data_IF_440453448063
#
_entry.id   IF_440453448063
#
_cell.length_a   1.000
_cell.length_b   1.000
_cell.length_c   1.000
_cell.angle_alpha   90.00
_cell.angle_beta   90.00
_cell.angle_gamma   90.00
#
_symmetry.space_group_name_H-M   'P 1'
#
loop_
_entity.id
_entity.type
_entity.pdbx_description
1 polymer ?
#
# COMPACT_ATOMS: atom_id res chain seq x y z
N UNK A 1 2.06 -20.09 -14.80
CA UNK A 1 1.42 -21.13 -14.73
C UNK A 1 1.41 -22.38 -13.67
N UNK A 2 1.80 -22.14 -12.94
CA UNK A 2 2.05 -22.16 -11.35
C UNK A 2 0.87 -21.76 -10.36
N UNK A 3 0.97 -20.32 -10.57
CA UNK A 3 -0.37 -19.41 -10.08
C UNK A 3 -1.54 -20.45 -10.46
N UNK A 4 -1.87 -20.82 -11.43
CA UNK A 4 -3.27 -20.49 -12.11
C UNK A 4 -3.48 -22.23 -11.42
N UNK A 5 -2.46 -23.14 -11.49
CA UNK A 5 -2.94 -24.51 -10.49
C UNK A 5 -2.78 -24.40 -9.16
N UNK A 6 -2.38 -23.64 -8.25
CA UNK A 6 -2.58 -23.19 -6.70
C UNK A 6 -4.17 -22.84 -6.61
N UNK A 7 -4.30 -21.82 -7.51
CA UNK A 7 -5.50 -20.91 -7.27
C UNK A 7 -6.99 -22.17 -7.57
N UNK A 8 -6.91 -23.01 -8.60
CA UNK A 8 -7.65 -24.08 -9.31
C UNK A 8 -8.28 -25.00 -7.51
N UNK A 9 -6.85 -25.73 -7.02
CA UNK A 9 -6.93 -26.10 -6.01
C UNK A 9 -7.59 -25.47 -4.69
N UNK A 10 -7.15 -24.20 -4.18
CA UNK A 10 -7.98 -23.18 -3.89
C UNK A 10 -9.17 -23.44 -3.37
N UNK A 11 -9.68 -23.15 -4.70
CA UNK A 11 -11.64 -23.04 -4.63
C UNK A 11 -11.65 -24.00 -4.60
N UNK A 12 -11.13 -25.30 -5.30
CA UNK A 12 -12.02 -26.52 -4.90
C UNK A 12 -12.17 -27.00 -3.41
N UNK A 13 -10.61 -27.13 -2.61
CA UNK A 13 -10.50 -26.86 -1.20
C UNK A 13 -11.55 -26.12 -0.49
N UNK A 14 -11.76 -25.05 -0.85
CA UNK A 14 -12.88 -23.98 -0.28
C UNK A 14 -14.25 -24.68 -0.39
N UNK A 15 -14.78 -25.06 -1.60
CA UNK A 15 -15.77 -25.40 -1.93
C UNK A 15 -16.23 -26.41 -1.07
N UNK A 16 -14.99 -27.35 -0.89
CA UNK A 16 -15.52 -28.48 -0.31
C UNK A 16 -15.61 -28.68 1.37
N UNK A 17 -14.67 -27.22 1.94
CA UNK A 17 -14.99 -27.14 3.26
C UNK A 17 -16.28 -26.51 3.55
N UNK A 18 -16.30 -25.49 2.58
CA UNK A 18 -17.89 -24.76 2.62
C UNK A 18 -18.94 -25.62 2.41
N UNK A 19 -18.91 -26.57 1.82
CA UNK A 19 -19.75 -27.93 1.35
C UNK A 19 -20.15 -28.62 3.03
N UNK A 20 -18.70 -29.29 3.29
CA UNK A 20 -18.74 -30.09 4.20
C UNK A 20 -19.16 -29.45 5.63
N UNK A 21 -19.00 -28.05 5.73
CA UNK A 21 -19.70 -26.51 6.45
C UNK A 21 -20.98 -26.97 6.97
N UNK A 22 -21.40 -26.25 4.93
CA UNK A 22 -23.05 -26.46 5.62
C UNK A 22 -24.19 -27.58 5.46
N UNK A 23 -23.38 -28.77 5.30
CA UNK A 23 -23.22 -30.47 5.90
C UNK A 23 -23.33 -30.57 7.14
N UNK A 24 -22.67 -29.67 8.16
CA UNK A 24 -22.83 -30.30 9.41
C UNK A 24 -21.61 -30.96 9.71
N UNK A 25 -20.80 -31.03 8.72
CA UNK A 25 -19.25 -32.32 9.32
C UNK A 25 -18.30 -31.22 9.47
N UNK A 26 -18.26 -30.54 10.75
CA UNK A 26 -17.63 -30.07 11.69
C UNK A 26 -16.51 -30.98 11.90
N UNK A 27 -16.58 -32.09 12.26
CA UNK A 27 -15.05 -32.96 12.58
C UNK A 27 -14.41 -33.01 11.25
N UNK A 28 -14.74 -33.09 10.41
CA UNK A 28 -14.35 -33.67 9.00
C UNK A 28 -13.02 -31.84 8.75
N UNK A 29 -13.85 -30.79 8.61
CA UNK A 29 -13.83 -29.35 9.01
C UNK A 29 -13.00 -29.20 8.99
N UNK A 30 -12.65 -29.67 11.05
CA UNK A 30 -11.55 -29.09 11.30
C UNK A 30 -9.95 -29.90 11.56
N UNK A 31 -10.15 -31.19 10.74
CA UNK A 31 -9.36 -31.99 10.69
C UNK A 31 -8.81 -31.70 9.07
N UNK A 32 -9.56 -31.00 8.32
CA UNK A 32 -8.83 -30.23 6.94
C UNK A 32 -8.31 -28.86 7.47
N UNK A 33 -8.27 -28.15 8.19
CA UNK A 33 -7.91 -27.44 8.91
C UNK A 33 -6.12 -27.38 9.70
N UNK A 34 -6.16 -28.32 10.54
CA UNK A 34 -5.30 -28.95 11.18
C UNK A 34 -4.30 -28.92 10.21
N UNK A 35 -4.59 -29.16 8.73
CA UNK A 35 -2.92 -30.03 7.69
C UNK A 35 -3.55 -28.71 6.48
N UNK A 36 -3.88 -27.48 6.85
CA UNK A 36 -3.60 -26.64 5.81
C UNK A 36 -2.37 -25.64 6.70
N UNK A 37 -1.95 -24.93 6.11
CA UNK A 37 -0.94 -23.83 6.11
C UNK A 37 -1.79 -22.36 6.98
N UNK A 38 -1.21 -21.70 8.04
CA UNK A 38 -1.70 -20.66 8.09
C UNK A 38 -2.79 -19.83 7.52
N UNK A 39 -1.38 -19.18 6.44
CA UNK A 39 -1.49 -18.56 5.11
C UNK A 39 -3.41 -18.87 4.06
N UNK A 40 -3.28 -19.92 4.14
CA UNK A 40 -4.33 -20.48 3.13
C UNK A 40 -5.69 -20.64 4.38
N UNK A 41 -5.83 -20.90 5.58
CA UNK A 41 -6.66 -20.62 6.66
C UNK A 41 -6.84 -19.19 6.59
N UNK A 42 -6.17 -18.57 6.53
CA UNK A 42 -6.41 -16.61 6.57
C UNK A 42 -6.69 -16.90 5.39
N UNK A 43 -6.57 -16.44 4.00
CA UNK A 43 -7.87 -16.97 2.54
C UNK A 43 -8.64 -17.60 2.90
N UNK A 44 -9.09 -18.67 3.07
CA UNK A 44 -10.71 -19.57 3.24
C UNK A 44 -11.41 -18.70 4.20
N UNK A 45 -10.75 -17.63 5.75
CA UNK A 45 -11.70 -16.69 6.45
C UNK A 45 -11.87 -15.46 5.68
N UNK A 46 -11.12 -15.16 5.14
CA UNK A 46 -11.46 -13.52 4.07
C UNK A 46 -12.26 -14.03 2.94
N UNK A 47 -12.31 -15.17 2.27
CA UNK A 47 -13.16 -15.01 1.18
C UNK A 47 -14.52 -15.90 1.88
N UNK A 48 -14.51 -16.17 3.29
CA UNK A 48 -15.96 -16.35 3.57
C UNK A 48 -16.80 -15.54 4.11
N UNK A 49 -17.99 -15.44 3.95
CA UNK A 49 -19.14 -14.61 4.74
C UNK A 49 -18.58 -14.82 6.11
N UNK A 50 -19.19 -13.18 6.64
CA UNK A 50 -19.15 -13.00 8.02
C UNK A 50 -19.74 -14.32 8.72
N UNK A 51 -21.21 -14.93 8.69
CA UNK A 51 -21.89 -16.08 9.34
C UNK A 51 -20.65 -17.65 9.38
N UNK A 52 -20.42 -17.79 8.17
CA UNK A 52 -19.74 -18.97 7.87
C UNK A 52 -18.14 -18.60 8.25
N UNK A 53 -17.33 -17.48 8.88
CA UNK A 53 -16.01 -16.91 9.32
C UNK A 53 -16.32 -17.38 10.36
N UNK A 54 -17.05 -16.93 11.73
CA UNK A 54 -17.31 -17.16 12.86
C UNK A 54 -17.55 -18.53 13.13
N UNK A 55 -18.05 -19.61 12.21
CA UNK A 55 -18.29 -20.67 13.10
C UNK A 55 -16.33 -21.81 12.30
N UNK A 56 -15.78 -21.17 11.12
CA UNK A 56 -14.12 -21.54 10.99
C UNK A 56 -13.81 -21.54 11.39
N UNK A 57 -13.86 -20.19 12.37
CA UNK A 57 -12.91 -19.48 13.48
C UNK A 57 -12.70 -20.31 15.34
N UNK A 58 -14.29 -20.69 15.27
CA UNK A 58 -14.28 -22.01 16.17
C UNK A 58 -13.59 -23.87 15.71
N UNK A 59 -13.35 -23.41 14.77
CA UNK A 59 -13.00 -25.26 14.44
C UNK A 59 -11.47 -25.13 14.20
N UNK A 60 -10.93 -24.05 13.99
CA UNK A 60 -9.42 -23.34 13.88
C UNK A 60 -8.32 -24.31 15.83
N UNK A 61 -7.62 -24.88 15.63
CA UNK A 61 -7.41 -25.07 16.39
C UNK A 61 -6.20 -24.41 17.41
N UNK A 62 -5.78 -23.55 18.80
CA UNK A 62 -5.16 -22.53 19.52
C UNK A 62 -4.08 -22.07 19.00
N UNK A 63 -3.54 -23.41 18.51
CA UNK A 63 -1.84 -23.37 18.47
C UNK A 63 -1.91 -22.60 17.30
N UNK A 64 -2.89 -23.03 16.37
CA UNK A 64 -2.88 -22.12 15.18
C UNK A 64 -3.08 -20.65 14.89
N UNK A 65 -3.92 -20.12 15.77
CA UNK A 65 -4.72 -19.00 16.11
C UNK A 65 -3.96 -17.49 15.68
N UNK A 66 -2.31 -17.89 16.26
CA UNK A 66 -1.29 -16.87 16.50
C UNK A 66 -1.09 -16.31 14.92
N UNK A 67 -0.41 -17.69 14.05
CA UNK A 67 -0.04 -17.38 12.84
C UNK A 67 -1.25 -17.19 11.44
N UNK A 68 -2.59 -17.51 12.30
CA UNK A 68 -3.65 -17.14 11.48
C UNK A 68 -3.95 -15.68 11.10
N UNK A 69 -4.07 -14.97 12.53
CA UNK A 69 -4.32 -13.63 12.72
C UNK A 69 -3.09 -12.23 12.55
N UNK A 70 -2.18 -13.10 12.35
CA UNK A 70 -0.95 -11.93 11.46
C UNK A 70 -1.14 -12.37 10.29
N UNK A 71 -1.57 -13.56 9.36
CA UNK A 71 -1.71 -13.56 8.04
C UNK A 71 -3.65 -13.10 7.69
N UNK A 72 -4.15 -12.09 8.63
CA UNK A 72 -5.38 -11.97 8.51
C UNK A 72 -5.35 -10.31 7.80
N UNK A 73 -5.96 -9.80 6.89
CA UNK A 73 -6.06 -8.27 6.97
C UNK A 73 -7.00 -7.84 8.27
N UNK A 74 -6.71 -6.55 8.63
CA UNK A 74 -6.86 -5.46 9.78
C UNK A 74 -8.19 -5.82 9.79
N UNK A 75 -9.14 -5.36 9.05
CA UNK A 75 -10.72 -5.49 8.86
C UNK A 75 -11.19 -7.02 9.38
N UNK A 76 -10.85 -7.93 9.07
CA UNK A 76 -11.31 -9.42 9.00
C UNK A 76 -10.59 -9.81 10.71
N UNK A 77 -9.38 -9.64 10.73
CA UNK A 77 -8.50 -9.86 11.85
C UNK A 77 -9.46 -9.01 12.98
N UNK A 78 -9.88 -7.86 13.11
CA UNK A 78 -10.14 -7.54 14.49
C UNK A 78 -11.87 -7.46 14.29
N UNK A 79 -12.56 -8.01 13.34
CA UNK A 79 -13.95 -8.58 13.36
C UNK A 79 -13.90 -9.84 14.34
N UNK A 80 -12.81 -10.95 14.07
CA UNK A 80 -12.34 -11.98 14.74
C UNK A 80 -12.27 -11.62 16.07
N UNK A 81 -11.30 -10.93 16.40
CA UNK A 81 -10.50 -10.33 17.34
C UNK A 81 -11.54 -10.01 18.64
N UNK A 82 -12.61 -9.04 17.79
CA UNK A 82 -13.79 -8.31 18.88
C UNK A 82 -14.53 -9.26 19.42
N UNK A 83 -14.73 -10.63 19.24
CA UNK A 83 -15.52 -11.62 19.41
C UNK A 83 -14.71 -12.72 20.32
N UNK A 84 -13.32 -12.70 20.57
CA UNK A 84 -12.24 -13.28 21.37
C UNK A 84 -12.45 -12.72 22.44
N UNK A 85 -12.44 -14.17 23.46
CA UNK A 85 -11.80 -13.43 25.05
C UNK A 85 -10.18 -13.19 24.98
N UNK A 86 -9.90 -11.74 25.56
CA UNK A 86 -9.04 -10.81 25.72
C UNK A 86 -7.94 -12.22 26.62
N UNK A 87 -7.80 -13.25 27.31
CA UNK A 87 -6.91 -13.84 27.28
C UNK A 87 -6.31 -14.88 26.04
N UNK A 88 -7.14 -15.51 25.44
CA UNK A 88 -6.82 -16.09 24.42
C UNK A 88 -6.95 -15.33 23.43
N UNK A 89 -6.56 -14.17 23.18
CA UNK A 89 -6.08 -13.28 22.35
C UNK A 89 -4.83 -12.99 22.72
N UNK A 90 -4.20 -12.66 24.53
CA UNK A 90 -3.04 -12.81 24.78
C UNK A 90 -1.93 -14.12 24.74
N UNK A 91 -2.86 -14.87 24.81
CA UNK A 91 -2.56 -16.76 24.60
C UNK A 91 -1.90 -16.89 23.03
N UNK A 92 -2.95 -16.34 22.01
CA UNK A 92 -2.38 -16.30 20.59
C UNK A 92 -1.07 -15.53 20.22
N UNK A 93 -1.29 -14.29 21.09
CA UNK A 93 -0.04 -13.20 20.78
C UNK A 93 1.73 -13.78 21.06
N UNK A 94 1.52 -14.76 22.21
CA UNK A 94 2.66 -15.03 22.86
C UNK A 94 3.92 -15.77 21.92
N UNK A 95 3.57 -16.31 21.41
CA UNK A 95 4.61 -17.09 20.06
C UNK A 95 4.56 -16.04 18.66
N UNK A 96 4.25 -14.85 18.91
CA UNK A 96 4.28 -14.16 17.25
C UNK A 96 5.87 -13.40 17.79
N UNK A 97 6.18 -12.83 16.38
CA UNK A 97 7.45 -12.27 16.15
C UNK A 97 6.84 -10.57 16.69
N UNK A 98 7.92 -9.21 16.86
CA UNK A 98 7.86 -8.26 17.85
C UNK A 98 7.40 -7.56 16.87
N UNK A 99 7.45 -7.24 15.68
CA UNK A 99 6.75 -6.76 14.70
C UNK A 99 5.13 -6.94 14.49
N UNK A 100 4.74 -8.06 14.67
CA UNK A 100 3.22 -8.66 13.99
C UNK A 100 3.12 -8.40 15.51
N UNK A 101 3.47 -8.60 16.73
CA UNK A 101 2.72 -8.35 18.41
C UNK A 101 2.27 -7.06 18.12
N UNK A 102 3.52 -5.80 17.41
CA UNK A 102 2.88 -4.67 17.49
C UNK A 102 2.19 -4.17 17.02
N UNK A 103 2.16 -4.27 15.71
CA UNK A 103 1.20 -4.40 14.44
C UNK A 103 -0.51 -4.86 15.27
N UNK A 104 -0.57 -6.23 15.34
CA UNK A 104 -1.78 -6.69 15.92
C UNK A 104 -2.26 -5.62 17.35
N UNK A 105 -1.02 -5.12 18.42
CA UNK A 105 -1.95 -4.31 19.18
C UNK A 105 -2.12 -2.93 19.27
N UNK A 106 -1.71 -2.60 18.02
CA UNK A 106 -2.11 -1.39 17.40
C UNK A 106 -3.48 -1.34 16.85
N UNK A 107 -3.56 -2.52 16.48
CA UNK A 107 -5.14 -2.21 15.48
C UNK A 107 -6.47 -2.91 16.95
N UNK A 108 -5.81 -3.08 18.03
CA UNK A 108 -7.22 -3.31 18.85
C UNK A 108 -7.25 -2.22 19.69
N UNK A 109 -8.79 -1.71 20.03
CA UNK A 109 -9.51 -1.00 20.49
C UNK A 109 -8.97 -0.94 22.07
N UNK A 110 -8.86 0.63 22.27
CA UNK A 110 -8.06 1.07 23.64
C UNK A 110 -8.76 0.00 25.01
N UNK A 111 -10.21 -0.73 24.89
CA UNK A 111 -10.67 -1.03 25.70
C UNK A 111 -10.21 -2.72 25.83
N UNK A 112 -10.00 -3.05 24.79
CA UNK A 112 -9.50 -4.87 24.49
C UNK A 112 -7.95 -4.83 24.86
N UNK A 113 -7.52 -3.93 23.94
CA UNK A 113 -5.75 -3.34 24.50
C UNK A 113 -5.56 -3.28 25.86
N UNK A 114 -6.06 -2.88 26.50
CA UNK A 114 -6.27 -3.04 28.15
C UNK A 114 -6.06 -4.22 28.68
N UNK A 115 -7.37 -4.96 28.18
CA UNK A 115 -7.36 -6.32 28.93
C UNK A 115 -6.30 -7.64 28.63
N UNK A 116 -6.30 -7.35 27.23
CA UNK A 116 -5.55 -8.15 26.76
C UNK A 116 -3.75 -8.05 27.22
N UNK A 117 -3.15 -7.14 27.02
CA UNK A 117 -2.05 -6.35 28.12
C UNK A 117 -2.19 -6.87 29.47
N UNK A 118 -3.21 -6.49 30.01
CA UNK A 118 -3.59 -7.24 31.77
C UNK A 118 -3.42 -8.50 31.82
N UNK A 119 -4.01 -9.58 30.50
CA UNK A 119 -3.41 -10.93 30.80
C UNK A 119 -1.99 -11.78 30.53
N UNK A 120 -1.50 -10.63 29.73
CA UNK A 120 -0.11 -10.91 29.39
C UNK A 120 1.01 -11.27 30.62
N UNK A 121 2.23 -11.88 30.28
CA UNK A 121 2.98 -12.45 31.34
C UNK A 121 4.12 -11.29 31.67
N UNK A 122 4.61 -11.04 32.44
CA UNK A 122 5.69 -9.49 32.21
C UNK A 122 6.55 -9.59 31.03
N UNK A 123 6.70 -10.54 31.05
CA UNK A 123 8.03 -10.57 29.61
C UNK A 123 7.03 -10.28 28.49
N UNK A 124 6.10 -10.83 28.13
CA UNK A 124 5.29 -10.69 26.74
C UNK A 124 4.74 -8.99 27.02
N UNK A 125 5.06 -8.79 27.75
CA UNK A 125 4.36 -7.12 28.53
C UNK A 125 5.30 -6.33 28.29
N UNK A 126 6.80 -6.72 28.66
CA UNK A 126 8.32 -5.52 28.17
C UNK A 126 8.24 -5.89 26.72
N UNK A 127 8.17 -7.01 26.24
CA UNK A 127 8.22 -6.98 24.39
C UNK A 127 7.38 -6.28 24.02
N UNK A 128 5.89 -6.11 24.01
CA UNK A 128 4.94 -5.52 23.66
C UNK A 128 5.48 -3.81 23.84
N UNK A 129 5.71 -3.66 25.09
CA UNK A 129 5.89 -2.13 25.54
C UNK A 129 7.38 -1.40 24.10
N UNK A 130 8.05 -2.52 23.94
CA UNK A 130 9.61 -1.87 23.54
C UNK A 130 8.97 -2.22 21.86
N UNK A 131 7.78 -2.77 21.41
CA UNK A 131 7.87 -2.63 20.05
C UNK A 131 6.89 -1.73 19.72
N UNK A 132 6.01 -1.49 20.96
CA UNK A 132 4.85 -0.02 20.68
C UNK A 132 5.67 1.12 20.83
N UNK A 133 6.83 0.86 20.94
CA UNK A 133 7.66 2.43 21.09
C UNK A 133 8.15 3.05 19.86
N UNK A 134 8.30 2.51 19.31
CA UNK A 134 8.28 2.96 17.47
C UNK A 134 7.38 3.59 17.06
N UNK A 135 7.23 4.72 15.81
CA UNK A 135 6.01 4.73 15.15
C UNK A 135 5.92 3.94 14.44
N UNK A 136 4.20 4.03 14.12
CA UNK A 136 4.26 3.22 12.75
C UNK A 136 4.37 3.79 11.53
N UNK A 137 4.49 2.91 10.85
CA UNK A 137 4.81 2.70 9.45
C UNK A 137 6.73 3.22 9.39
N UNK A 138 6.93 2.92 10.23
CA UNK A 138 8.29 3.23 10.21
C UNK A 138 9.54 1.56 10.83
N UNK A 139 10.97 1.79 10.22
CA UNK A 139 11.88 0.57 10.51
C UNK A 139 11.87 -0.30 11.78
N UNK A 140 11.99 1.02 12.79
CA UNK A 140 11.75 0.28 13.86
C UNK A 140 10.28 -0.72 14.66
N UNK A 141 9.37 -0.61 13.69
CA UNK A 141 7.50 -1.19 13.63
C UNK A 141 7.72 -2.18 12.87
N UNK A 142 8.77 -2.65 11.94
CA UNK A 142 8.26 -3.84 11.23
C UNK A 142 10.03 -4.29 11.46
N UNK A 143 10.31 -4.38 12.86
CA UNK A 143 12.22 -4.77 13.29
C UNK A 143 11.78 -5.68 14.35
N UNK A 144 12.74 -6.52 13.83
CA UNK A 144 12.57 -8.37 14.98
C UNK A 144 13.51 -7.91 15.70
N UNK A 145 13.65 -8.02 17.16
CA UNK A 145 15.07 -7.89 18.41
C UNK A 145 15.97 -8.87 18.12
N UNK A 146 15.66 -10.49 17.88
CA UNK A 146 16.25 -11.35 17.44
C UNK A 146 17.47 -11.83 16.99
N UNK A 147 17.93 -10.61 16.88
CA UNK A 147 19.38 -10.56 16.25
C UNK A 147 20.62 -11.17 16.88
N UNK A 148 21.27 -12.18 15.95
CA UNK A 148 22.17 -12.53 16.54
C UNK A 148 23.75 -11.98 16.33
N UNK A 149 24.11 -11.25 17.68
CA UNK A 149 25.83 -10.64 17.83
C UNK A 149 26.62 -11.29 17.79
N UNK A 150 28.06 -11.02 17.23
CA UNK A 150 28.93 -11.44 17.72
C UNK A 150 30.12 -9.92 17.89
N UNK A 151 31.15 -10.75 18.36
CA UNK A 151 32.67 -9.56 18.57
C UNK A 151 33.52 -9.94 17.56
N UNK A 152 34.39 -8.74 17.41
CA UNK A 152 35.27 -8.47 16.70
C UNK A 152 36.82 -9.39 16.68
N UNK A 153 37.11 -9.88 17.65
CA UNK A 153 38.27 -10.02 18.34
C UNK A 153 38.40 -11.57 18.64
N UNK A 154 36.82 -12.36 18.14
CA UNK A 154 36.71 -13.71 18.49
C UNK A 154 37.12 -14.66 17.29
N UNK A 155 37.43 -15.79 17.02
CA UNK A 155 37.66 -16.51 15.99
C UNK A 155 36.54 -17.09 15.27
N UNK A 156 36.48 -17.58 14.32
CA UNK A 156 34.99 -18.42 13.72
C UNK A 156 35.22 -19.67 14.14
N UNK A 157 36.18 -20.57 14.98
CA UNK A 157 35.90 -21.53 15.67
C UNK A 157 35.27 -20.94 16.68
N UNK A 158 35.12 -20.23 18.01
CA UNK A 158 34.67 -19.12 18.93
C UNK A 158 33.27 -19.22 18.73
N UNK A 159 32.89 -18.59 16.93
CA UNK A 159 31.71 -18.44 17.04
C UNK A 159 30.80 -19.60 16.52
N UNK A 160 31.77 -20.26 15.57
CA UNK A 160 31.15 -21.49 15.49
C UNK A 160 29.86 -22.54 16.83
N UNK A 161 31.11 -22.45 17.64
CA UNK A 161 31.40 -23.23 18.78
C UNK A 161 29.61 -22.37 19.70
N UNK A 162 29.70 -21.22 19.80
CA UNK A 162 28.47 -20.45 20.56
C UNK A 162 26.97 -20.73 19.26
N UNK A 163 27.57 -20.81 18.30
CA UNK A 163 25.87 -21.27 17.22
C UNK A 163 25.35 -22.51 17.58
N UNK A 164 26.60 -23.69 18.03
CA UNK A 164 26.30 -24.51 17.91
C UNK A 164 25.74 -25.24 19.60
N UNK A 165 26.09 -24.15 20.45
CA UNK A 165 25.19 -24.03 21.88
C UNK A 165 23.71 -23.38 21.90
N UNK A 166 23.46 -22.24 21.16
CA UNK A 166 22.53 -22.06 21.35
C UNK A 166 21.57 -23.24 20.38
N UNK A 167 22.03 -23.38 19.54
CA UNK A 167 20.87 -24.94 18.98
C UNK A 167 20.42 -24.42 17.72
N UNK A 168 19.56 -23.06 17.84
CA UNK A 168 18.54 -23.18 17.00
C UNK A 168 19.08 -21.38 16.25
N UNK A 169 18.82 -20.85 15.21
CA UNK A 169 18.93 -19.69 14.81
C UNK A 169 17.33 -19.01 14.91
N UNK A 170 17.36 -17.51 15.26
CA UNK A 170 15.72 -16.94 14.03
C UNK A 170 15.70 -17.47 12.85
N UNK A 171 14.37 -17.34 12.41
CA UNK A 171 14.02 -17.44 10.60
C UNK A 171 14.48 -16.79 10.12
N UNK A 172 14.91 -16.88 8.84
CA UNK A 172 15.59 -16.12 7.80
C UNK A 172 16.91 -15.52 8.15
N UNK A 173 17.84 -16.17 9.22
CA UNK A 173 19.45 -15.76 9.66
C UNK A 173 20.41 -15.91 8.50
N UNK A 174 20.42 -15.00 7.37
CA UNK A 174 21.66 -14.83 6.50
C UNK A 174 23.01 -14.90 7.30
N UNK A 175 23.31 -13.39 7.94
CA UNK A 175 24.32 -13.13 8.47
C UNK A 175 24.31 -12.87 9.93
N UNK A 176 25.56 -12.71 10.67
CA UNK A 176 25.53 -12.51 11.98
C UNK A 176 25.97 -11.11 12.20
N UNK A 177 25.32 -9.95 13.11
CA UNK A 177 25.99 -8.62 12.86
C UNK A 177 27.24 -8.65 14.09
N UNK A 178 27.71 -7.70 13.79
CA UNK A 178 29.35 -7.56 14.65
C UNK A 178 29.08 -6.27 15.18
N UNK A 179 28.99 -6.61 16.84
CA UNK A 179 28.92 -5.11 17.52
C UNK A 179 30.21 -4.92 18.61
N UNK A 180 30.32 -4.08 19.16
CA UNK A 180 31.71 -3.46 19.99
C UNK A 180 31.04 -3.72 21.43
N UNK A 181 32.19 -3.26 22.39
CA UNK A 181 31.91 -3.28 24.23
C UNK A 181 30.75 -2.49 23.92
N UNK A 182 30.24 -1.57 23.45
CA UNK A 182 29.51 -0.31 24.20
C UNK A 182 28.21 -0.84 22.96
N UNK A 183 28.16 -2.03 22.40
CA UNK A 183 26.78 -2.26 21.47
C UNK A 183 26.68 -1.61 20.31
N UNK A 184 27.49 -1.08 19.66
CA UNK A 184 27.68 -0.02 18.71
C UNK A 184 27.85 -0.77 17.63
N UNK A 185 27.42 -1.10 16.10
CA UNK A 185 27.10 -1.95 15.22
C UNK A 185 28.36 -1.37 14.21
N UNK A 186 29.18 -2.85 13.86
CA UNK A 186 30.38 -2.37 13.50
C UNK A 186 30.65 -3.34 12.13
N UNK A 187 29.50 -4.07 11.85
CA UNK A 187 29.51 -5.04 10.32
C UNK A 187 29.31 -5.87 10.51
N UNK A 188 29.26 -7.16 9.41
CA UNK A 188 28.11 -8.32 9.55
C UNK A 188 29.09 -9.45 8.57
N UNK A 189 28.69 -10.79 9.19
CA UNK A 189 29.31 -11.78 8.85
C UNK A 189 28.22 -12.92 8.17
N UNK A 190 28.25 -12.83 7.29
CA UNK A 190 27.45 -14.04 6.19
C UNK A 190 27.83 -15.70 7.02
N UNK A 191 26.46 -16.23 7.04
CA UNK A 191 26.59 -17.60 7.60
C UNK A 191 27.64 -18.64 6.32
N UNK A 192 27.51 -18.22 5.06
CA UNK A 192 27.92 -18.60 4.03
C UNK A 192 29.75 -18.92 4.42
N UNK A 193 30.24 -17.50 4.84
CA UNK A 193 31.42 -17.44 5.17
C UNK A 193 32.16 -18.04 6.26
N UNK A 194 31.08 -17.96 7.21
CA UNK A 194 31.66 -18.95 8.41
C UNK A 194 31.91 -20.41 8.08
N UNK A 195 31.07 -20.87 7.32
CA UNK A 195 31.27 -22.17 6.70
C UNK A 195 32.65 -22.19 5.63
N UNK A 196 32.35 -21.16 5.02
CA UNK A 196 33.57 -21.85 3.61
C UNK A 196 35.20 -20.84 4.35
N UNK A 197 35.01 -20.31 5.14
CA UNK A 197 36.65 -19.80 6.26
C UNK A 197 37.24 -20.70 7.14
N UNK A 198 38.38 -20.30 7.26
CA UNK A 198 39.50 -21.02 8.08
C UNK A 198 38.90 -20.67 9.59
N UNK A 199 38.50 -21.86 10.06
CA UNK A 199 38.50 -21.31 12.15
C UNK A 199 38.93 -20.70 12.35
N UNK A 200 40.16 -20.78 12.31
CA UNK A 200 41.27 -19.88 12.70
C UNK A 200 41.64 -18.71 13.13
N UNK A 201 41.10 -17.85 11.94
CA UNK A 201 40.45 -16.68 11.38
C UNK A 201 39.80 -15.62 12.88
N UNK A 202 39.96 -14.47 12.93
CA UNK A 202 39.10 -13.57 13.74
C UNK A 202 38.01 -13.17 12.61
N UNK A 203 36.73 -12.64 13.34
CA UNK A 203 35.69 -11.94 13.09
C UNK A 203 36.10 -10.63 12.56
N UNK A 204 36.88 -9.67 12.58
CA UNK A 204 37.17 -9.02 12.53
C UNK A 204 38.28 -8.97 11.00
N UNK A 205 38.92 -10.10 10.44
CA UNK A 205 39.37 -9.99 9.60
C UNK A 205 38.57 -10.42 8.39
N UNK A 206 37.05 -10.67 8.50
CA UNK A 206 36.48 -11.31 7.92
C UNK A 206 35.32 -10.69 7.12
N UNK A 207 35.02 -10.09 8.20
CA UNK A 207 33.58 -9.13 8.27
C UNK A 207 33.38 -8.60 7.49
N UNK A 208 32.63 -8.23 6.87
CA UNK A 208 32.22 -6.95 6.33
C UNK A 208 32.07 -5.65 6.72
N UNK A 209 32.41 -4.39 6.71
CA UNK A 209 33.02 -3.06 7.67
C UNK A 209 32.12 -2.36 6.61
N UNK A 210 31.55 -2.26 5.34
CA UNK A 210 30.59 -1.91 4.52
C UNK A 210 29.47 -2.10 4.58
N UNK A 211 28.58 -2.75 5.48
CA UNK A 211 27.30 -3.14 5.64
C UNK A 211 26.31 -1.99 6.24
N UNK A 212 25.62 -1.60 5.24
CA UNK A 212 24.61 -0.87 5.41
C UNK A 212 23.39 -0.81 6.77
N UNK A 213 23.58 0.13 7.40
CA UNK A 213 22.21 0.20 9.20
C UNK A 213 21.42 1.05 8.33
N UNK A 214 19.74 0.56 9.47
CA UNK A 214 18.92 1.37 8.64
C UNK A 214 18.55 2.11 9.86
N UNK A 215 18.60 3.46 9.79
CA UNK A 215 18.10 3.78 11.24
C UNK A 215 16.47 3.61 11.73
N UNK A 216 16.14 3.21 12.69
CA UNK A 216 15.14 2.92 13.62
C UNK A 216 13.95 3.73 13.07
N UNK A 217 14.04 5.09 12.84
CA UNK A 217 12.94 6.42 12.15
C UNK A 217 12.69 6.08 10.96
N UNK A 218 13.51 5.66 9.97
CA UNK A 218 13.44 5.48 8.59
C UNK A 218 11.76 4.99 8.50
N UNK A 219 11.21 5.67 7.61
CA UNK A 219 9.64 5.04 6.69
C UNK A 219 10.04 3.66 5.70
N UNK A 220 9.14 3.13 6.29
CA UNK A 220 8.78 1.20 5.73
C UNK A 220 9.03 1.20 4.77
N UNK A 221 8.62 2.60 3.75
CA UNK A 221 8.21 2.37 2.09
C UNK A 221 10.27 2.66 1.82
N UNK A 222 10.53 3.58 2.29
CA UNK A 222 12.03 3.56 2.07
C UNK A 222 12.72 2.82 2.19
N UNK A 223 12.60 1.87 3.44
CA UNK A 223 13.38 0.45 3.86
C UNK A 223 13.14 -0.56 2.45
N UNK A 224 11.77 -0.81 2.59
CA UNK A 224 11.47 -1.46 1.49
C UNK A 224 12.80 -0.96 -0.16
N UNK A 225 12.56 0.20 -0.47
CA UNK A 225 13.14 0.55 -1.49
C UNK A 225 14.87 -0.17 -1.54
N UNK A 226 15.34 0.15 -0.03
CA UNK A 226 16.94 -0.26 0.16
C UNK A 226 16.63 -1.56 0.23
N UNK A 227 16.04 -2.79 0.43
CA UNK A 227 15.98 -4.43 0.27
C UNK A 227 15.62 -4.50 -1.42
N UNK A 228 14.99 -3.56 -2.10
CA UNK A 228 14.98 -3.80 -3.33
C UNK A 228 16.50 -3.73 -4.57
N UNK A 229 16.99 -2.56 -3.80
CA UNK A 229 17.80 -1.80 -4.64
C UNK A 229 19.23 -2.80 -4.04
N UNK A 230 19.48 -3.16 -2.81
CA UNK A 230 20.28 -4.13 -2.32
C UNK A 230 20.45 -5.38 -2.43
N UNK A 231 19.41 -6.03 -2.57
CA UNK A 231 18.73 -7.33 -2.77
C UNK A 231 19.25 -7.90 -1.17
N UNK A 232 18.48 -7.04 -0.46
CA UNK A 232 19.04 -7.66 0.87
C UNK A 232 18.10 -9.20 1.63
N UNK A 233 18.40 -9.69 2.19
CA UNK A 233 17.67 -10.96 2.92
C UNK A 233 17.23 -10.37 3.92
N UNK A 234 18.40 -10.19 4.81
CA UNK A 234 17.95 -9.36 6.09
C UNK A 234 18.87 -7.26 6.48
N UNK A 235 18.63 -6.91 6.77
CA UNK A 235 19.41 -5.54 7.31
C UNK A 235 19.21 -5.08 9.07
N UNK A 236 20.74 -4.57 9.04
CA UNK A 236 20.77 -4.06 11.36
C UNK A 236 19.95 -3.00 11.04
N UNK A 237 19.09 -2.77 12.02
CA UNK A 237 18.26 -1.43 12.44
C UNK A 237 19.16 -0.57 13.79
N UNK A 238 19.36 -0.09 13.57
CA UNK A 238 20.09 1.28 14.66
C UNK A 238 19.44 2.34 15.07
N UNK A 239 20.19 2.96 16.15
CA UNK A 239 19.45 3.98 17.02
C UNK A 239 20.53 5.29 16.24
N UNK A 240 20.22 6.51 16.77
CA UNK A 240 21.14 7.77 16.73
C UNK A 240 22.40 7.65 17.16
N UNK A 241 22.94 6.48 17.73
CA UNK A 241 24.26 6.21 18.73
C UNK A 241 24.48 4.98 18.34
N UNK A 242 24.00 4.30 17.00
CA UNK A 242 24.98 3.65 16.19
C UNK A 242 24.46 2.12 17.32
N UNK A 243 23.93 2.15 18.25
CA UNK A 243 23.25 0.12 18.69
C UNK A 243 22.33 -0.26 17.86
N UNK A 244 22.56 -1.31 17.97
CA UNK A 244 22.39 -2.53 17.40
C UNK A 244 20.89 -2.57 18.06
N UNK A 245 19.63 -2.50 17.05
CA UNK A 245 18.43 -2.18 18.30
C UNK A 245 17.65 -3.76 17.88
N UNK A 246 17.89 -3.97 16.67
CA UNK A 246 17.19 -5.27 15.91
C UNK A 246 17.64 -5.52 14.33
N UNK A 247 16.66 -6.28 13.74
CA UNK A 247 17.05 -6.57 12.12
C UNK A 247 15.31 -6.53 11.49
N UNK A 248 15.58 -6.28 9.93
CA UNK A 248 14.13 -6.73 9.14
C UNK A 248 14.77 -7.57 8.50
N UNK A 249 13.50 -8.29 8.19
CA UNK A 249 14.05 -9.75 7.05
C UNK A 249 13.20 -9.04 6.25
N UNK A 250 13.28 -9.99 4.97
CA UNK A 250 12.99 -10.01 3.49
C UNK A 250 11.29 -10.13 3.39
N UNK A 251 10.66 -10.85 4.39
CA UNK A 251 9.28 -11.55 3.88
C UNK A 251 8.61 -10.29 4.98
N UNK A 252 8.94 -9.66 5.87
CA UNK A 252 8.00 -8.43 6.20
C UNK A 252 7.99 -7.54 5.24
N UNK A 253 9.22 -7.33 4.63
CA UNK A 253 9.23 -6.19 3.27
C UNK A 253 8.33 -6.50 1.96
N UNK A 254 8.43 -8.00 1.70
CA UNK A 254 7.16 -8.83 0.88
C UNK A 254 6.16 -8.29 1.17
N UNK A 255 5.34 -8.23 2.36
CA UNK A 255 4.26 -7.84 3.18
C UNK A 255 4.17 -5.94 2.75
N UNK A 256 5.21 -5.14 3.48
CA UNK A 256 5.27 -4.13 3.04
C UNK A 256 5.18 -3.36 1.57
N UNK A 257 5.56 -4.03 0.27
CA UNK A 257 5.46 -4.01 -0.83
C UNK A 257 4.22 -4.21 -1.20
N UNK A 258 3.37 -4.89 -0.61
CA UNK A 258 2.22 -5.74 -1.62
C UNK A 258 1.04 -4.07 -1.01
N UNK A 259 1.21 -4.25 0.37
CA UNK A 259 0.45 -3.42 1.08
C UNK A 259 0.58 -1.91 0.40
N UNK A 260 1.86 -1.51 0.12
CA UNK A 260 1.95 -0.11 -0.57
C UNK A 260 1.43 -0.40 -2.28
N UNK A 261 1.76 -1.03 -2.49
CA UNK A 261 0.95 -1.30 -4.07
C UNK A 261 -0.90 -1.31 -3.40
N UNK A 262 -1.62 -2.40 -2.76
CA UNK A 262 -3.09 -2.39 -2.64
C UNK A 262 -3.11 -0.77 -2.42
N UNK A 263 -2.52 -0.22 -1.40
CA UNK A 263 -2.75 1.09 -0.85
C UNK A 263 -3.12 2.01 -2.13
N UNK A 264 -1.85 2.08 -2.58
CA UNK A 264 -2.24 2.85 -4.04
C UNK A 264 -2.92 2.63 -5.07
N UNK A 265 -3.12 1.77 -5.07
CA UNK A 265 -4.64 0.90 -5.95
C UNK A 265 -5.64 1.06 -5.60
N UNK A 266 -6.06 0.99 -4.35
CA UNK A 266 -7.47 1.61 -3.42
C UNK A 266 -7.55 2.85 -3.41
N UNK A 267 -7.15 3.49 -2.91
CA UNK A 267 -7.00 5.16 -3.27
C UNK A 267 -6.88 5.54 -4.09
N UNK A 268 -6.09 4.63 -5.61
CA UNK A 268 -7.03 5.68 -6.58
C UNK A 268 -8.27 5.33 -7.01
N UNK A 269 -8.74 4.23 -6.77
CA UNK A 269 -10.03 3.91 -6.84
C UNK A 269 -11.11 4.98 -5.43
N UNK A 270 -10.53 5.88 -4.97
CA UNK A 270 -11.28 6.70 -3.80
C UNK A 270 -11.92 5.58 -2.67
N UNK A 271 -11.26 4.48 -2.37
CA UNK A 271 -11.25 3.50 -1.11
C UNK A 271 -10.56 3.27 -0.41
N UNK A 272 -10.85 2.57 0.97
CA UNK A 272 -9.91 2.31 1.47
C UNK A 272 -9.14 1.09 1.74
N UNK A 273 -7.83 0.95 1.74
CA UNK A 273 -7.25 -0.50 1.35
C UNK A 273 -7.74 -1.53 2.27
N UNK A 274 -7.92 -0.76 3.85
CA UNK A 274 -8.45 -1.93 4.96
C UNK A 274 -9.95 -2.71 4.32
N UNK A 275 -10.94 -2.46 3.26
CA UNK A 275 -12.39 -2.55 3.13
C UNK A 275 -12.09 -3.99 2.74
N UNK A 276 -12.95 -4.96 4.14
CA UNK A 276 -13.57 -6.49 3.98
C UNK A 276 -14.47 -6.20 2.41
N UNK A 277 -13.97 -7.48 1.81
CA UNK A 277 -14.91 -7.41 0.83
C UNK A 277 -16.44 -8.36 1.11
N UNK A 278 -16.55 -9.04 2.04
CA UNK A 278 -17.94 -9.44 2.78
C UNK A 278 -18.50 -8.64 4.12
N UNK A 279 -17.91 -7.58 3.70
CA UNK A 279 -18.24 -6.78 5.47
C UNK A 279 -20.11 -6.53 5.33
N UNK A 280 -20.54 -5.80 6.05
CA UNK A 280 -22.17 -5.84 5.96
C UNK A 280 -21.94 -4.98 5.32
N UNK A 281 -23.18 -4.26 4.39
CA UNK A 281 -23.58 -3.73 3.82
C UNK A 281 -23.61 -1.93 3.81
N UNK A 282 -23.97 -1.94 5.05
CA UNK A 282 -24.15 -0.73 5.79
C UNK A 282 -22.79 -0.06 6.16
N UNK A 283 -22.16 -0.70 6.45
CA UNK A 283 -20.62 -0.40 6.85
C UNK A 283 -19.93 0.22 5.55
N UNK A 284 -19.95 -0.71 4.70
CA UNK A 284 -19.50 -0.49 3.03
C UNK A 284 -19.65 0.88 2.49
N UNK A 285 -21.23 0.97 2.88
CA UNK A 285 -21.64 1.94 1.86
C UNK A 285 -21.68 3.50 2.86
N UNK A 286 -21.21 3.34 4.08
CA UNK A 286 -20.85 4.42 5.14
C UNK A 286 -19.62 5.00 4.80
N UNK A 287 -18.38 4.14 4.23
CA UNK A 287 -17.01 4.20 3.77
C UNK A 287 -16.79 4.86 2.69
N UNK A 288 -17.70 4.02 1.84
CA UNK A 288 -17.86 5.13 0.33
C UNK A 288 -18.67 5.68 -0.09
N UNK A 289 -19.64 6.21 0.96
CA UNK A 289 -20.25 7.65 1.06
C UNK A 289 -19.63 8.98 1.05
N UNK A 290 -18.54 8.56 2.00
CA UNK A 290 -17.88 10.15 1.76
C UNK A 290 -16.61 10.45 0.62
N UNK A 291 -16.04 9.86 0.19
CA UNK A 291 -15.57 9.94 -0.93
C UNK A 291 -16.60 9.91 -2.16
N UNK A 292 -17.90 9.26 -2.48
CA UNK A 292 -19.00 9.43 -3.53
C UNK A 292 -19.29 11.48 -2.87
N UNK A 293 -19.44 11.56 -1.56
CA UNK A 293 -19.99 12.92 -1.58
C UNK A 293 -18.83 13.91 -1.48
N UNK A 294 -17.44 13.88 -1.73
CA UNK A 294 -16.28 14.55 -1.76
C UNK A 294 -16.85 14.70 -3.38
N UNK A 295 -17.18 13.70 -4.34
CA UNK A 295 -16.62 13.88 -6.15
C UNK A 295 -18.15 14.37 -6.34
N UNK A 296 -18.84 14.18 -5.43
CA UNK A 296 -20.54 14.85 -5.41
C UNK A 296 -20.13 16.53 -5.55
N UNK A 297 -19.87 17.25 -4.07
CA UNK A 297 -19.15 18.57 -4.28
C UNK A 297 -18.01 19.04 -5.50
N UNK A 298 -17.62 18.03 -5.76
CA UNK A 298 -16.60 18.74 -7.19
C UNK A 298 -17.45 18.99 -8.44
N UNK A 299 -18.28 17.48 -8.70
CA UNK A 299 -18.95 17.87 -9.72
C UNK A 299 -20.26 18.84 -9.67
N UNK A 300 -20.43 19.40 -8.47
CA UNK A 300 -21.01 20.85 -8.12
C UNK A 300 -20.36 21.88 -8.75
N UNK A 301 -19.67 22.00 -8.19
CA UNK A 301 -18.67 23.16 -8.39
C UNK A 301 -18.57 23.70 -10.19
N UNK A 302 -18.40 22.24 -10.94
CA UNK A 302 -18.23 22.27 -12.37
C UNK A 302 -19.42 22.87 -12.73
N UNK A 303 -21.06 22.29 -12.32
CA UNK A 303 -22.24 22.55 -12.73
C UNK A 303 -22.31 24.10 -12.00
N UNK A 304 -21.93 24.40 -10.80
CA UNK A 304 -21.71 26.28 -11.12
C UNK A 304 -21.05 27.19 -11.78
N UNK A 305 -19.82 26.19 -12.54
CA UNK A 305 -19.49 27.30 -13.70
C UNK A 305 -20.11 27.11 -14.74
N UNK A 306 -20.77 25.75 -14.58
CA UNK A 306 -21.85 25.74 -16.08
C UNK A 306 -23.20 26.90 -15.93
N UNK A 307 -23.25 27.08 -14.98
CA UNK A 307 -24.12 28.23 -14.83
C UNK A 307 -24.13 29.33 -15.21
N UNK A 308 -23.29 29.83 -15.42
CA UNK A 308 -22.84 31.31 -15.86
C UNK A 308 -22.80 31.44 -17.57
N UNK A 309 -23.09 30.35 -18.19
CA UNK A 309 -23.11 29.84 -19.81
C UNK A 309 -24.90 29.84 -19.77
N UNK A 310 -25.79 29.67 -18.90
CA UNK A 310 -27.37 29.42 -19.02
C UNK A 310 -27.91 30.20 -20.68
N UNK A 311 -27.18 31.08 -20.66
CA UNK A 311 -28.07 32.18 -20.89
C UNK A 311 -27.25 32.00 -23.04
N UNK A 312 -26.18 30.85 -23.31
CA UNK A 312 -25.39 30.47 -24.03
C UNK A 312 -26.11 29.06 -24.44
N UNK A 313 -26.59 28.21 -23.77
CA UNK A 313 -27.07 27.17 -24.02
C UNK A 313 -28.58 27.15 -24.44
N UNK A 314 -28.96 27.92 -24.05
CA UNK A 314 -30.92 28.14 -24.34
C UNK A 314 -30.78 28.98 -25.74
N UNK A 315 -30.21 29.38 -26.09
CA UNK A 315 -29.99 30.20 -27.52
C UNK A 315 -29.16 28.62 -28.39
N UNK A 316 -28.27 28.38 -27.87
CA UNK A 316 -27.34 27.16 -28.82
C UNK A 316 -27.55 26.09 -28.03
N UNK A 317 -28.89 25.07 -28.22
CA UNK A 317 -29.17 24.13 -27.31
C UNK A 317 -27.90 22.83 -27.86
N UNK A 318 -27.23 22.65 -29.30
CA UNK A 318 -26.09 21.88 -29.70
C UNK A 318 -25.26 21.82 -28.26
N UNK A 319 -24.62 22.99 -28.04
CA UNK A 319 -23.59 22.82 -26.82
C UNK A 319 -23.72 21.59 -25.61
N UNK A 320 -24.91 22.11 -25.43
CA UNK A 320 -25.41 20.82 -24.00
C UNK A 320 -24.81 19.69 -24.57
N UNK A 321 -25.45 18.85 -25.93
CA UNK A 321 -25.13 17.76 -26.34
C UNK A 321 -23.31 17.52 -26.10
N UNK A 322 -22.68 18.64 -26.65
CA UNK A 322 -21.30 18.68 -26.92
C UNK A 322 -20.47 18.89 -25.64
N UNK A 323 -20.82 19.43 -24.75
CA UNK A 323 -20.42 19.91 -23.78
C UNK A 323 -19.93 19.32 -22.27
N UNK A 324 -20.39 17.45 -22.72
CA UNK A 324 -19.99 16.20 -21.45
C UNK A 324 -18.88 16.16 -22.44
N UNK A 325 -18.12 15.86 -23.76
CA UNK A 325 -16.54 15.40 -24.50
C UNK A 325 -15.79 16.34 -24.22
N UNK A 326 -15.65 17.46 -23.89
CA UNK A 326 -14.03 18.12 -23.87
C UNK A 326 -13.66 17.87 -22.70
N UNK A 327 -14.73 18.00 -21.31
CA UNK A 327 -14.15 17.66 -19.64
C UNK A 327 -13.90 16.18 -19.76
N UNK A 328 -14.46 15.45 -20.53
CA UNK A 328 -14.34 13.88 -20.84
C UNK A 328 -12.98 13.54 -20.73
N UNK A 329 -12.56 13.80 -22.24
CA UNK A 329 -11.30 13.79 -23.02
C UNK A 329 -10.44 14.17 -21.60
N UNK A 330 -10.10 14.86 -21.46
CA UNK A 330 -9.05 15.77 -20.51
C UNK A 330 -9.00 14.97 -19.25
N UNK A 331 -9.89 14.44 -18.63
CA UNK A 331 -10.07 13.95 -17.27
C UNK A 331 -9.23 12.51 -17.78
N UNK A 332 -9.19 11.69 -18.50
CA UNK A 332 -9.17 10.41 -18.97
C UNK A 332 -7.50 10.83 -19.70
N UNK A 333 -7.06 12.04 -20.10
CA UNK A 333 -6.02 12.10 -20.69
C UNK A 333 -4.97 12.89 -19.22
N UNK A 334 -5.37 13.91 -18.45
CA UNK A 334 -5.36 13.60 -16.88
C UNK A 334 -4.83 12.61 -16.41
N UNK A 335 -5.72 11.63 -16.35
CA UNK A 335 -5.31 10.83 -14.95
C UNK A 335 -4.44 9.51 -15.76
N UNK A 336 -3.90 9.75 -17.07
CA UNK A 336 -3.03 8.91 -17.54
C UNK A 336 -1.80 9.18 -17.29
N UNK A 337 -1.69 11.31 -17.18
CA UNK A 337 -0.14 11.39 -16.68
C UNK A 337 -0.11 11.57 -15.16
N UNK A 338 -1.41 11.50 -14.67
CA UNK A 338 -1.37 11.29 -13.01
C UNK A 338 -1.14 9.84 -12.93
N UNK A 339 -1.19 8.96 -13.45
CA UNK A 339 -0.88 7.43 -12.92
C UNK A 339 0.39 7.17 -13.29
N UNK A 340 0.85 7.90 -14.04
CA UNK A 340 2.46 8.24 -14.17
C UNK A 340 2.81 8.72 -13.39
N UNK A 341 2.69 9.47 -13.13
CA UNK A 341 3.77 10.49 -12.02
C UNK A 341 3.74 9.91 -10.49
N UNK A 342 2.43 9.35 -10.14
CA UNK A 342 1.92 9.18 -9.05
C UNK A 342 3.01 7.65 -8.98
N UNK A 343 3.12 6.72 -9.79
CA UNK A 343 4.17 5.50 -9.88
C UNK A 343 5.68 6.05 -10.27
N UNK A 344 5.72 6.55 -11.00
CA UNK A 344 7.22 7.04 -10.87
C UNK A 344 7.57 8.39 -9.33
N UNK A 345 6.70 8.55 -8.49
CA UNK A 345 6.84 8.94 -7.17
C UNK A 345 6.99 7.81 -6.57
N UNK A 346 6.06 6.95 -6.66
CA UNK A 346 6.40 5.55 -5.51
C UNK A 346 7.72 4.50 -5.63
N UNK A 347 8.10 4.45 -7.19
CA UNK A 347 9.49 4.07 -7.27
C UNK A 347 10.65 4.72 -6.91
N UNK A 348 10.43 5.65 -6.71
CA UNK A 348 11.35 7.10 -6.47
C UNK A 348 12.50 7.70 -7.80
N UNK A 349 11.69 7.04 -8.43
CA UNK A 349 11.80 7.87 -9.82
C UNK A 349 12.17 9.40 -10.46
N UNK A 350 11.25 10.22 -9.39
CA UNK A 350 10.94 11.84 -9.87
C UNK A 350 11.58 11.85 -8.29
N UNK A 351 12.59 13.14 -9.06
CA UNK A 351 13.48 14.06 -7.71
C UNK A 351 13.10 15.23 -8.51
N UNK A 352 13.69 15.86 -7.01
CA UNK A 352 13.79 17.65 -7.55
C UNK A 352 14.56 17.80 -8.69
N UNK A 353 15.44 17.34 -8.99
CA UNK A 353 16.37 17.53 -10.28
C UNK A 353 15.88 17.05 -11.81
N UNK A 354 14.79 16.41 -11.88
CA UNK A 354 14.26 16.03 -12.57
C UNK A 354 12.87 16.08 -13.30
N UNK A 355 12.11 17.04 -11.98
CA UNK A 355 10.42 17.01 -12.08
C UNK A 355 10.07 18.07 -13.02
N UNK A 356 11.29 19.40 -13.16
CA UNK A 356 11.17 20.33 -14.30
C UNK A 356 11.13 19.82 -16.16
N UNK A 357 12.29 18.90 -16.44
CA UNK A 357 12.05 17.89 -17.69
C UNK A 357 10.56 17.11 -17.43
N UNK A 358 10.31 16.45 -16.39
CA UNK A 358 8.90 15.95 -16.72
C UNK A 358 7.95 17.03 -17.12
N UNK A 359 7.71 17.97 -16.30
CA UNK A 359 6.48 18.55 -16.39
C UNK A 359 6.55 19.09 -18.04
N UNK A 360 7.54 19.70 -18.35
CA UNK A 360 8.15 19.80 -19.94
C UNK A 360 7.73 18.77 -20.95
N UNK A 361 8.13 17.31 -20.70
CA UNK A 361 7.81 16.33 -21.51
C UNK A 361 6.14 16.54 -21.63
N UNK A 362 5.52 16.48 -20.15
CA UNK A 362 3.63 15.67 -20.24
C UNK A 362 2.95 17.44 -20.37
N UNK A 363 3.53 18.40 -20.66
CA UNK A 363 3.18 19.95 -21.25
C UNK A 363 2.98 19.30 -22.57
N UNK A 364 4.37 19.07 -23.16
CA UNK A 364 4.31 18.45 -24.66
C UNK A 364 3.36 17.69 -25.28
N UNK A 365 3.30 16.85 -24.71
CA UNK A 365 2.61 15.61 -24.98
C UNK A 365 1.03 16.01 -24.88
N UNK A 366 0.81 16.87 -24.32
CA UNK A 366 -0.64 17.28 -24.03
C UNK A 366 -1.12 18.36 -25.21
N UNK A 367 -0.08 19.03 -25.27
CA UNK A 367 0.25 20.03 -26.42
C UNK A 367 -0.13 19.16 -28.03
N UNK A 368 0.72 18.40 -28.34
CA UNK A 368 0.90 17.19 -29.27
C UNK A 368 -0.77 16.60 -29.36
N UNK A 369 -1.21 16.17 -28.51
CA UNK A 369 -2.42 15.24 -28.61
C UNK A 369 -3.50 16.49 -28.73
N UNK A 370 -3.35 17.38 -28.05
CA UNK A 370 -4.60 18.80 -27.54
C UNK A 370 -4.35 18.70 -29.41
N UNK A 371 -3.56 18.96 -30.52
CA UNK A 371 -3.83 19.66 -31.69
C UNK A 371 -4.51 18.61 -32.63
N UNK A 372 -3.76 17.05 -32.38
CA UNK A 372 -4.14 16.08 -32.88
C UNK A 372 -5.90 15.49 -32.58
N UNK A 373 -6.06 15.66 -31.87
CA UNK A 373 -7.39 15.38 -31.34
C UNK A 373 -8.44 16.91 -31.34
N UNK A 374 -8.22 18.13 -31.24
CA UNK A 374 -9.00 19.05 -31.47
C UNK A 374 -9.31 18.88 -33.29
N UNK A 375 -7.99 18.73 -33.70
CA UNK A 375 -8.50 18.64 -35.26
C UNK A 375 -9.77 17.42 -35.68
N UNK A 376 -9.46 16.49 -34.87
CA UNK A 376 -9.91 15.40 -35.19
C UNK A 376 -11.79 15.66 -34.78
N UNK A 377 -11.99 16.11 -33.94
CA UNK A 377 -12.92 16.86 -33.24
C UNK A 377 -13.92 17.87 -33.73
N UNK A 378 -13.23 18.73 -34.48
CA UNK A 378 -13.56 20.40 -35.39
C UNK A 378 -13.47 19.50 -36.68
N UNK A 379 -13.79 18.57 -37.09
CA UNK A 379 -13.89 17.73 -38.59
C UNK A 379 -15.41 17.49 -38.19
N UNK A 380 -15.23 16.30 -37.22
CA UNK A 380 -16.40 16.03 -36.51
C UNK A 380 -17.57 16.47 -36.90
N UNK A 381 -17.18 17.70 -36.10
CA UNK A 381 -18.30 18.46 -35.46
C UNK A 381 -19.05 19.45 -36.89
N UNK A 382 -17.97 19.86 -37.29
CA UNK A 382 -18.32 21.12 -39.03
C UNK A 382 -19.06 19.88 -39.99
N UNK A 383 -18.89 18.61 -40.04
CA UNK A 383 -19.49 17.70 -41.11
C UNK A 383 -20.97 17.39 -40.49
N UNK A 384 -20.83 16.80 -39.29
CA UNK A 384 -21.98 16.68 -38.49
C UNK A 384 -23.45 17.65 -38.26
N UNK A 385 -22.78 18.94 -38.31
CA UNK A 385 -23.63 19.95 -37.60
C UNK A 385 -23.47 21.10 -38.91
N UNK A 386 -22.88 21.04 -40.01
CA UNK A 386 -22.50 21.94 -40.89
C UNK A 386 -22.18 23.26 -40.40
N UNK A 387 -21.65 23.64 -39.42
CA UNK A 387 -21.41 24.17 -38.56
C UNK A 387 -19.54 24.52 -38.75
N UNK A 388 -18.68 25.11 -39.47
CA UNK A 388 -17.33 25.39 -39.16
C UNK A 388 -17.29 25.90 -37.82
N UNK A 389 -17.65 27.02 -37.54
CA UNK A 389 -17.71 28.16 -36.41
C UNK A 389 -17.56 27.03 -35.11
N UNK A 390 -18.92 26.16 -35.10
CA UNK A 390 -18.90 25.33 -33.98
C UNK A 390 -17.78 23.88 -33.86
N UNK A 391 -17.11 23.88 -34.82
CA UNK A 391 -16.19 22.73 -35.09
C UNK A 391 -14.46 23.52 -34.43
N UNK A 392 -14.70 24.85 -34.79
CA UNK A 392 -13.37 25.30 -34.61
C UNK A 392 -13.50 25.75 -32.70
N UNK A 393 -14.87 25.74 -32.21
CA UNK A 393 -15.00 26.53 -30.87
C UNK A 393 -14.56 25.16 -29.95
N UNK A 394 -15.26 24.09 -30.63
CA UNK A 394 -14.64 22.79 -29.90
C UNK A 394 -13.04 22.43 -30.04
N UNK A 395 -12.73 22.72 -30.68
CA UNK A 395 -11.35 22.55 -31.04
C UNK A 395 -10.62 23.00 -30.26
N UNK A 396 -10.76 24.59 -29.92
CA UNK A 396 -10.11 25.26 -29.01
C UNK A 396 -9.83 24.94 -27.96
N UNK A 397 -11.00 24.37 -27.64
CA UNK A 397 -11.82 24.02 -26.15
C UNK A 397 -10.97 22.34 -25.90
N UNK A 398 -11.04 21.94 -26.92
CA UNK A 398 -10.31 20.37 -26.42
C UNK A 398 -9.10 20.48 -26.10
N UNK A 399 -8.35 21.53 -27.03
CA UNK A 399 -6.81 21.36 -26.78
C UNK A 399 -6.79 22.33 -25.48
N UNK A 400 -7.16 23.42 -25.22
CA UNK A 400 -7.26 23.67 -23.43
C UNK A 400 -7.18 23.16 -22.81
N UNK A 401 -8.42 21.96 -23.23
CA UNK A 401 -8.74 21.26 -21.82
C UNK A 401 -7.02 19.93 -21.68
N UNK A 402 -6.66 19.41 -22.78
CA UNK A 402 -5.85 18.33 -23.20
C UNK A 402 -4.30 18.66 -22.36
N UNK A 403 -4.34 20.31 -23.10
CA UNK A 403 -2.95 20.98 -22.19
C UNK A 403 -3.42 20.90 -20.74
N UNK A 404 -4.46 21.35 -20.33
CA UNK A 404 -4.42 21.90 -18.77
C UNK A 404 -4.65 20.06 -17.77
N UNK A 405 -4.90 18.99 -18.86
CA UNK A 405 -4.93 17.76 -18.12
C UNK A 405 -3.53 17.09 -17.76
N UNK A 406 -2.82 17.92 -19.04
CA UNK A 406 -0.78 17.43 -19.28
C UNK A 406 -0.39 18.30 -18.08
N UNK A 407 -0.92 19.21 -17.78
CA UNK A 407 -0.10 20.25 -16.67
C UNK A 407 -0.77 20.02 -15.43
N UNK A 408 -1.94 19.78 -15.20
CA UNK A 408 -2.63 19.21 -13.70
C UNK A 408 -2.17 17.89 -13.81
N UNK A 409 -2.28 16.69 -14.24
CA UNK A 409 -1.71 15.65 -13.98
C UNK A 409 -0.32 15.40 -13.71
N UNK A 410 0.26 16.05 -14.14
CA UNK A 410 1.66 16.03 -13.73
C UNK A 410 2.61 16.94 -12.69
N UNK A 411 1.32 17.84 -12.25
CA UNK A 411 1.70 18.72 -10.84
C UNK A 411 1.37 18.78 -9.95
N UNK A 412 0.07 18.35 -9.79
CA UNK A 412 -1.41 17.76 -8.93
C UNK A 412 -0.30 16.82 -7.96
N UNK A 413 0.29 15.69 -8.63
CA UNK A 413 1.27 14.67 -7.13
C UNK A 413 2.06 15.65 -6.81
N UNK A 414 2.83 16.37 -7.15
CA UNK A 414 4.21 17.06 -7.05
C UNK A 414 3.61 17.78 -5.52
N UNK A 415 2.39 18.75 -6.05
CA UNK A 415 1.76 19.93 -4.81
C UNK A 415 1.55 18.80 -3.85
N UNK A 416 0.49 17.87 -4.14
CA UNK A 416 0.17 17.38 -3.04
C UNK A 416 0.78 17.06 -1.96
N UNK A 417 2.06 16.06 -2.49
CA UNK A 417 3.44 15.48 -2.17
C UNK A 417 3.76 16.68 -0.95
N UNK A 418 4.13 17.49 -1.42
CA UNK A 418 4.51 19.09 -1.06
C UNK A 418 3.84 19.26 0.64
N UNK A 419 2.09 19.40 0.59
CA UNK A 419 1.75 19.51 1.61
C UNK A 419 1.32 17.97 2.58
N UNK A 420 2.17 16.99 1.99
CA UNK A 420 2.04 15.33 3.22
C UNK A 420 0.57 15.33 2.72
N UNK A 421 -0.02 15.50 1.44
CA UNK A 421 -1.03 14.85 1.22
C UNK A 421 -0.96 13.68 0.26
N UNK A 422 -1.45 12.23 0.98
CA UNK A 422 -1.27 11.16 -0.41
C UNK A 422 -1.68 11.85 -2.01
N UNK A 423 -0.94 11.50 -3.11
CA UNK A 423 -1.57 11.91 -4.22
C UNK A 423 -2.36 10.71 -4.64
N UNK A 424 -1.95 9.57 -4.33
CA UNK A 424 -2.81 8.36 -4.96
C UNK A 424 -4.94 8.37 -4.59
N UNK A 425 -4.69 9.17 -3.38
CA UNK A 425 -6.23 9.18 -2.54
C UNK A 425 -6.41 10.85 -3.27
N UNK A 426 -6.23 11.60 -3.38
CA UNK A 426 -6.73 12.90 -3.25
C UNK A 426 -6.71 13.84 -5.58
N UNK A 427 -5.32 12.74 -5.36
CA UNK A 427 -5.28 13.49 -7.09
C UNK A 427 -6.05 12.69 -7.96
N UNK A 428 -6.83 11.79 -8.20
CA UNK A 428 -8.04 11.91 -9.42
C UNK A 428 -8.86 12.69 -9.05
N UNK A 429 -9.83 12.76 -8.13
CA UNK A 429 -10.57 13.95 -8.04
C UNK A 429 -10.08 15.49 -7.92
N UNK A 430 -9.13 15.85 -7.59
CA UNK A 430 -8.36 17.27 -7.70
C UNK A 430 -8.40 17.85 -9.28
N UNK A 431 -7.96 16.85 -9.90
CA UNK A 431 -7.53 16.08 -11.50
C UNK A 431 -8.82 16.79 -12.23
N UNK A 432 -10.21 15.62 -11.81
CA UNK A 432 -10.98 15.86 -12.58
C UNK A 432 -11.77 17.19 -12.37
N UNK A 433 -12.02 17.32 -11.10
CA UNK A 433 -12.35 19.14 -11.04
C UNK A 433 -11.84 20.26 -12.22
N UNK A 434 -10.27 19.93 -12.14
CA UNK A 434 -9.40 20.63 -12.69
C UNK A 434 -9.95 21.09 -14.14
N UNK A 435 -10.12 19.30 -14.66
CA UNK A 435 -9.74 19.40 -16.42
C UNK A 435 -11.50 19.59 -16.48
N UNK A 436 -12.65 19.66 -15.28
CA UNK A 436 -14.04 19.85 -15.65
C UNK A 436 -14.39 21.16 -16.19
N UNK A 437 -13.57 21.77 -14.74
CA UNK A 437 -14.06 23.28 -15.22
C UNK A 437 -13.33 24.22 -16.34
N UNK A 438 -11.88 23.83 -16.60
CA UNK A 438 -11.55 24.11 -17.42
C UNK A 438 -11.91 23.56 -18.89
N UNK A 439 -12.35 22.36 -19.07
CA UNK A 439 -12.90 22.37 -20.09
C UNK A 439 -14.31 22.92 -20.07
N UNK A 440 -15.06 23.01 -19.45
CA UNK A 440 -16.65 23.88 -19.03
C UNK A 440 -15.96 25.20 -19.92
N UNK A 441 -15.30 26.06 -19.08
CA UNK A 441 -15.18 27.18 -19.02
C UNK A 441 -14.50 27.67 -20.08
N UNK A 442 -13.86 26.64 -20.69
CA UNK A 442 -13.11 26.88 -22.14
C UNK A 442 -13.84 26.76 -23.25
N UNK A 443 -14.77 25.43 -23.07
CA UNK A 443 -15.99 24.91 -23.93
C UNK A 443 -16.53 26.46 -24.81
N UNK A 444 -17.42 26.62 -23.16
CA UNK A 444 -18.72 27.78 -22.82
C UNK A 444 -18.58 29.05 -23.44
N UNK A 445 -17.31 29.82 -22.66
CA UNK A 445 -16.83 30.56 -22.83
C UNK A 445 -16.35 31.00 -24.02
N UNK A 446 -15.62 30.19 -25.30
CA UNK A 446 -15.41 30.42 -26.23
C UNK A 446 -16.63 30.48 -26.87
N UNK A 447 -17.49 29.35 -27.06
CA UNK A 447 -18.70 29.67 -27.74
C UNK A 447 -19.71 30.85 -27.33
N UNK A 448 -19.96 31.18 -26.51
CA UNK A 448 -20.13 32.66 -25.72
C UNK A 448 -19.73 33.88 -26.55
N UNK A 449 -18.03 33.82 -26.54
CA UNK A 449 -17.13 34.97 -26.97
C UNK A 449 -17.81 35.33 -28.86
N UNK A 450 -17.89 33.94 -29.41
CA UNK A 450 -17.83 33.76 -30.73
C UNK A 450 -18.96 33.88 -31.37
N UNK A 451 -19.70 33.29 -30.95
CA UNK A 451 -21.25 32.85 -31.15
C UNK A 451 -21.92 33.38 -31.15
N UNK A 452 -22.11 34.39 -29.74
CA UNK A 452 -23.16 35.54 -29.28
C UNK A 452 -22.63 36.92 -29.30
N UNK A 453 -22.65 37.73 -30.26
CA UNK A 453 -22.84 38.93 -30.41
C UNK A 453 -22.86 39.80 -29.47
#
# INVERSE_FOLDING_TARGET
MPEAIEQDNTQLRLHEITRALNSGMFVHVRRMLAHMAPCDIALLLESSPHKGRTVLWQLVDSDLQGDILEELSEDVRNGIISQMDPALIAAATEDMDDDDLAEMLRSLPDTIYQEVIGSMASQDRERAALALSYPEESAGAIMNTDTVTIRPDVTLDVVLRYLRLKGELPEGTDELYVVDKDNCFIGAVSLALLLTRSPDLTVRTVMDDHCESIPVTMDESEVAQLFERHNWISAPVVDEHQHLLGRITIDDIVDVIREDAEHSMMSMAGLDDEEDTFAPVVKSTKRRSVWLGVNLITALLAAFVASFFESTLDILPVLAVLNGIVPSMGGVAGSQTLTLVIRGMAVGHINQANQRFLLAKEFAIGALNGVLWALLIAGVVALWKWDFTLGCVIAFAMFMNLLAAGIAGASIPLFLKRLNIDPALAGGVVLTTVTDIVGIFAFLGTATWFLLP
#
